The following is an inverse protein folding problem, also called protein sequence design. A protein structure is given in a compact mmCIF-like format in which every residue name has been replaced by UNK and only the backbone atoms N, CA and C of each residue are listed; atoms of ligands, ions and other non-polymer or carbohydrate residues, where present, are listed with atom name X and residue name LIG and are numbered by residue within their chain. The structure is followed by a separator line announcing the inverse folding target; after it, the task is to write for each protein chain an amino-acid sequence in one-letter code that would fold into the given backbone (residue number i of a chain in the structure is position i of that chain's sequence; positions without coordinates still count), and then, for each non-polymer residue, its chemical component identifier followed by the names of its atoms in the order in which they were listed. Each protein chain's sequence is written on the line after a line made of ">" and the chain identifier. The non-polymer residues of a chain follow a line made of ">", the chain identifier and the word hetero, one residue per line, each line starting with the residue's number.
data_IF_245658638059
#
_entry.id   IF_245658638059
#
_cell.length_a   1.000
_cell.length_b   1.000
_cell.length_c   1.000
_cell.angle_alpha   90.00
_cell.angle_beta   90.00
_cell.angle_gamma   90.00
#
_symmetry.space_group_name_H-M   'P 1'
#
loop_
_entity.id
_entity.type
_entity.pdbx_description
1 polymer ?
#
# COMPACT_ATOMS: atom_id res chain seq x y z
N UNK A 1 -31.99 -4.56 -19.36
CA UNK A 1 -33.40 -4.36 -18.32
C UNK A 1 -33.02 -3.68 -17.08
N UNK A 2 -32.76 -2.33 -16.22
CA UNK A 2 -32.57 -1.69 -15.22
C UNK A 2 -33.34 -2.61 -13.97
N UNK A 3 -32.69 -3.23 -13.33
CA UNK A 3 -32.68 -3.63 -11.73
C UNK A 3 -32.78 -2.07 -10.38
N UNK A 4 -33.84 -1.79 -10.06
CA UNK A 4 -33.32 -0.88 -8.75
C UNK A 4 -34.56 -1.05 -7.71
N UNK A 5 -34.10 -0.40 -6.80
CA UNK A 5 -35.04 -0.74 -5.75
C UNK A 5 -36.97 -0.16 -5.72
N UNK A 6 -36.63 0.23 -6.91
CA UNK A 6 -38.21 0.81 -7.26
C UNK A 6 -38.81 -0.68 -7.80
N UNK A 7 -38.02 -1.49 -8.25
CA UNK A 7 -38.53 -2.50 -9.21
C UNK A 7 -38.06 -4.03 -8.73
N UNK A 8 -38.43 -3.85 -7.74
CA UNK A 8 -38.47 -5.52 -6.84
C UNK A 8 -37.14 -5.72 -6.37
N UNK A 9 -35.98 -4.77 -5.95
CA UNK A 9 -34.55 -5.18 -5.30
C UNK A 9 -35.08 -4.98 -3.81
N UNK A 10 -34.81 -5.62 -3.24
CA UNK A 10 -35.11 -5.34 -1.78
C UNK A 10 -33.37 -4.60 -1.32
N UNK A 11 -33.23 -3.30 -1.59
CA UNK A 11 -32.31 -2.37 -1.31
C UNK A 11 -32.46 -2.59 0.10
N UNK A 12 -30.66 -2.79 0.90
CA UNK A 12 -30.70 -2.67 2.58
C UNK A 12 -30.56 -1.05 2.91
N UNK A 13 -32.07 -1.36 3.89
CA UNK A 13 -32.64 -0.71 4.53
C UNK A 13 -31.16 0.67 5.31
N UNK A 14 -31.93 1.73 5.18
CA UNK A 14 -30.08 2.68 5.85
C UNK A 14 -28.94 3.10 5.79
N UNK A 15 -28.51 2.43 4.59
CA UNK A 15 -27.55 2.88 3.77
C UNK A 15 -27.76 4.01 3.15
N UNK A 16 -26.75 4.66 3.20
CA UNK A 16 -26.29 5.62 2.39
C UNK A 16 -24.91 5.63 1.70
N UNK A 17 -25.56 4.58 0.40
CA UNK A 17 -24.50 4.37 -0.96
C UNK A 17 -24.32 5.95 -1.65
N UNK A 18 -23.83 6.79 -0.73
CA UNK A 18 -23.70 7.79 -1.91
C UNK A 18 -22.28 7.46 -2.88
N UNK A 19 -21.51 6.78 -2.76
CA UNK A 19 -20.43 6.61 -4.06
C UNK A 19 -20.25 5.36 -3.94
N UNK A 20 -19.90 4.36 -5.21
CA UNK A 20 -19.41 3.08 -5.63
C UNK A 20 -17.89 3.56 -5.70
N UNK A 21 -17.23 3.31 -4.95
CA UNK A 21 -15.71 2.88 -5.43
C UNK A 21 -15.12 1.92 -6.80
N UNK A 22 -15.57 0.73 -6.09
CA UNK A 22 -15.01 -0.40 -6.84
C UNK A 22 -16.49 -1.14 -6.94
N UNK A 23 -16.38 -2.17 -7.68
CA UNK A 23 -17.01 -3.33 -8.13
C UNK A 23 -16.11 -4.53 -8.65
N UNK A 24 -16.08 -5.78 -7.80
CA UNK A 24 -15.44 -6.96 -7.57
C UNK A 24 -16.69 -7.89 -8.22
N UNK A 25 -16.16 -8.82 -8.70
CA UNK A 25 -17.10 -10.51 -9.23
C UNK A 25 -15.54 -11.47 -8.44
N UNK A 26 -16.35 -12.61 -7.73
CA UNK A 26 -15.95 -13.68 -7.44
C UNK A 26 -15.66 -14.42 -8.50
N UNK A 27 -15.03 -15.45 -8.92
CA UNK A 27 -14.84 -17.03 -9.38
C UNK A 27 -16.53 -17.54 -9.26
N UNK A 28 -17.00 -17.58 -7.88
CA UNK A 28 -17.91 -18.17 -7.45
C UNK A 28 -19.60 -16.90 -7.77
N UNK A 29 -19.18 -16.19 -8.38
CA UNK A 29 -20.43 -15.37 -8.60
C UNK A 29 -20.63 -14.24 -7.78
N UNK A 30 -20.13 -14.17 -6.52
CA UNK A 30 -20.48 -13.34 -5.51
C UNK A 30 -19.55 -12.09 -5.51
N UNK A 31 -20.14 -11.00 -5.96
CA UNK A 31 -20.27 -9.48 -6.12
C UNK A 31 -19.92 -8.58 -5.13
N UNK A 32 -18.80 -8.06 -4.76
CA UNK A 32 -18.47 -6.90 -3.57
C UNK A 32 -18.30 -5.66 -4.15
N UNK A 33 -18.92 -5.01 -3.48
CA UNK A 33 -19.31 -3.65 -3.78
C UNK A 33 -18.38 -2.68 -2.61
N UNK A 34 -17.64 -1.61 -2.73
CA UNK A 34 -16.27 -0.95 -2.12
C UNK A 34 -17.24 0.42 -2.41
N UNK A 35 -17.32 0.85 -1.36
CA UNK A 35 -18.34 2.24 -0.83
C UNK A 35 -17.46 3.38 0.20
N UNK A 36 -18.38 3.98 0.05
CA UNK A 36 -17.70 5.22 1.24
C UNK A 36 -18.65 4.93 2.57
N UNK A 37 -19.39 4.05 2.54
CA UNK A 37 -20.22 3.23 3.97
C UNK A 37 -20.47 1.96 4.08
N UNK A 38 -19.48 1.45 4.11
CA UNK A 38 -19.00 0.15 4.20
C UNK A 38 -18.94 -0.72 2.89
N UNK A 39 -18.43 -2.18 2.65
CA UNK A 39 -18.22 -3.00 2.00
C UNK A 39 -20.20 -4.16 1.94
N UNK A 40 -20.24 -4.07 0.35
CA UNK A 40 -21.83 -4.66 0.30
C UNK A 40 -21.17 -6.09 -0.41
N UNK A 41 -21.65 -7.00 -0.25
CA UNK A 41 -21.47 -8.46 -0.90
C UNK A 41 -23.24 -8.92 -1.37
N UNK A 42 -23.17 -9.37 -2.23
CA UNK A 42 -24.36 -10.39 -2.58
C UNK A 42 -23.98 -11.10 -4.16
N UNK A 43 -24.39 -12.31 -3.75
CA UNK A 43 -24.60 -13.03 -5.39
C UNK A 43 -25.06 -12.28 -6.38
N UNK A 44 -24.54 -12.93 -7.50
CA UNK A 44 -25.28 -12.46 -8.83
C UNK A 44 -26.28 -13.38 -9.39
N UNK A 45 -27.14 -14.18 -8.59
CA UNK A 45 -28.61 -14.47 -8.88
C UNK A 45 -29.57 -13.84 -9.48
N UNK A 46 -29.42 -13.13 -10.54
CA UNK A 46 -30.43 -12.74 -11.09
C UNK A 46 -31.05 -12.87 -11.77
N UNK A 47 -31.55 -14.12 -11.86
CA UNK A 47 -32.45 -14.86 -12.04
C UNK A 47 -33.66 -14.53 -11.38
N UNK A 48 -33.48 -14.59 -10.11
CA UNK A 48 -34.77 -14.45 -9.11
C UNK A 48 -34.45 -12.76 -8.37
N UNK A 49 -34.56 -12.05 -8.89
CA UNK A 49 -34.60 -10.89 -8.13
C UNK A 49 -34.92 -10.62 -6.63
N UNK A 50 -36.05 -11.10 -6.37
CA UNK A 50 -36.90 -11.29 -4.95
C UNK A 50 -35.75 -11.67 -4.37
N UNK A 51 -34.81 -12.86 -4.54
CA UNK A 51 -34.03 -13.65 -3.71
C UNK A 51 -32.87 -13.10 -3.59
N UNK A 52 -32.02 -12.13 -4.23
CA UNK A 52 -30.91 -11.42 -3.86
C UNK A 52 -30.88 -11.05 -2.86
N UNK A 53 -30.00 -10.95 -1.51
CA UNK A 53 -29.72 -10.79 -0.52
C UNK A 53 -28.44 -10.04 -0.50
N UNK A 54 -28.02 -8.83 0.54
CA UNK A 54 -27.52 -8.18 0.29
C UNK A 54 -26.99 -8.14 1.94
N UNK A 55 -25.48 -8.33 1.83
CA UNK A 55 -24.79 -7.94 3.13
C UNK A 55 -24.07 -6.91 3.52
N UNK A 56 -23.54 -6.58 4.54
CA UNK A 56 -23.10 -5.15 5.02
C UNK A 56 -21.78 -5.76 5.99
N UNK A 57 -20.96 -4.82 5.36
CA UNK A 57 -19.42 -5.39 6.64
C UNK A 57 -19.36 -3.45 6.95
N UNK A 58 -19.03 -3.05 7.94
CA UNK A 58 -18.50 -1.98 8.61
C UNK A 58 -17.38 -1.80 9.22
N UNK A 59 -16.96 -0.85 9.72
CA UNK A 59 -16.11 -0.23 10.78
C UNK A 59 -16.93 -0.73 11.75
N UNK A 60 -16.34 -1.61 12.73
CA UNK A 60 -17.16 -1.27 14.51
C UNK A 60 -16.16 -0.59 15.35
N UNK A 61 -16.57 0.01 15.99
CA UNK A 61 -15.45 0.54 17.13
C UNK A 61 -15.26 -0.22 18.15
N UNK A 62 -13.51 -0.68 18.26
CA UNK A 62 -13.25 -1.75 19.44
C UNK A 62 -13.11 -2.83 18.82
N UNK A 63 -13.39 -3.15 17.68
CA UNK A 63 -13.52 -4.42 16.93
C UNK A 63 -12.21 -4.50 15.73
N UNK A 64 -11.26 -4.52 16.52
CA UNK A 64 -9.82 -5.50 15.51
C UNK A 64 -10.06 -6.03 14.51
N UNK A 65 -10.89 -7.02 14.31
CA UNK A 65 -11.18 -7.98 13.25
C UNK A 65 -12.34 -7.33 12.07
N UNK A 66 -12.81 -6.18 12.40
CA UNK A 66 -13.65 -5.28 11.42
C UNK A 66 -13.02 -4.20 10.82
N UNK A 67 -13.58 -3.71 9.53
CA UNK A 67 -12.83 -2.48 8.35
C UNK A 67 -12.12 -1.88 9.27
N UNK A 68 -11.25 -1.19 9.15
CA UNK A 68 -10.46 -0.23 9.74
C UNK A 68 -11.16 1.26 9.34
N UNK A 69 -12.11 1.56 8.86
CA UNK A 69 -13.22 2.63 8.38
C UNK A 69 -14.05 2.03 7.34
N UNK A 70 -14.99 2.79 7.18
CA UNK A 70 -16.19 2.73 6.32
C UNK A 70 -16.18 3.08 4.97
N UNK A 71 -15.24 3.82 4.66
CA UNK A 71 -14.81 4.49 3.33
C UNK A 71 -13.95 3.25 2.44
N UNK A 72 -14.33 1.70 1.68
CA UNK A 72 -13.73 1.20 1.12
C UNK A 72 -13.43 1.57 -0.17
N UNK A 73 -12.06 1.90 -0.04
CA UNK A 73 -11.53 2.02 -1.77
C UNK A 73 -11.65 0.79 -2.75
N UNK A 74 -10.88 0.05 -2.07
CA UNK A 74 -10.70 -1.21 -3.41
C UNK A 74 -10.71 -2.03 -2.76
N UNK A 75 -11.13 -3.34 -3.60
CA UNK A 75 -11.25 -5.04 -3.36
C UNK A 75 -10.64 -5.75 -4.43
N UNK A 76 -9.91 -6.65 -4.12
CA UNK A 76 -8.81 -7.61 -5.47
C UNK A 76 -9.48 -8.82 -4.52
N UNK A 77 -10.01 -9.54 -5.66
CA UNK A 77 -10.49 -11.40 -5.35
C UNK A 77 -9.03 -12.15 -6.25
N UNK A 78 -8.11 -12.55 -5.35
CA UNK A 78 -7.11 -13.45 -5.54
C UNK A 78 -7.00 -14.50 -6.33
N UNK A 79 -6.33 -14.90 -7.35
CA UNK A 79 -6.04 -16.46 -8.41
C UNK A 79 -6.87 -17.61 -7.13
N UNK A 80 -6.11 -17.61 -6.12
CA UNK A 80 -6.16 -18.77 -5.18
C UNK A 80 -7.98 -18.63 -4.26
N UNK A 81 -8.66 -17.53 -4.79
CA UNK A 81 -10.22 -16.80 -4.33
C UNK A 81 -9.68 -16.34 -2.35
N UNK A 82 -8.67 -15.87 -2.11
CA UNK A 82 -8.50 -14.91 -0.89
C UNK A 82 -8.43 -13.33 -1.23
N UNK A 83 -9.14 -12.85 -0.71
CA UNK A 83 -9.66 -10.96 -0.85
C UNK A 83 -9.43 -10.73 0.05
N UNK A 84 -9.15 -9.14 -0.73
CA UNK A 84 -8.36 -8.09 0.12
C UNK A 84 -9.27 -6.90 -0.07
N UNK A 85 -9.37 -6.09 1.26
CA UNK A 85 -9.90 -4.94 0.71
C UNK A 85 -9.29 -3.75 1.23
N UNK A 86 -9.17 -2.76 0.51
CA UNK A 86 -8.56 -1.41 1.19
C UNK A 86 -9.45 -0.26 1.55
N UNK A 87 -9.09 0.17 2.75
CA UNK A 87 -9.92 1.36 3.29
C UNK A 87 -9.15 2.68 3.33
N UNK A 88 -9.98 4.11 2.99
CA UNK A 88 -9.25 5.16 3.02
C UNK A 88 -8.90 5.66 4.39
N UNK A 89 -6.95 5.75 4.63
CA UNK A 89 -6.68 5.75 5.66
C UNK A 89 -5.53 4.95 5.43
N UNK A 90 -5.22 4.48 4.24
CA UNK A 90 -4.00 3.43 4.23
C UNK A 90 -3.89 2.06 4.45
N UNK A 91 -5.17 1.50 4.81
CA UNK A 91 -5.13 0.07 5.58
C UNK A 91 -5.69 -0.87 4.61
N UNK A 92 -4.85 -1.86 4.51
CA UNK A 92 -4.72 -3.07 3.46
C UNK A 92 -4.88 -4.16 4.66
N UNK A 93 -6.16 -4.89 4.57
CA UNK A 93 -7.07 -5.53 5.02
C UNK A 93 -7.01 -7.30 4.71
N UNK A 94 -6.94 -8.19 5.07
CA UNK A 94 -7.31 -9.82 4.52
C UNK A 94 -8.36 -10.42 4.89
N UNK A 95 -9.42 -10.48 4.35
CA UNK A 95 -10.48 -11.16 4.43
C UNK A 95 -10.81 -12.47 5.11
N UNK A 96 -10.93 -12.45 6.58
CA UNK A 96 -10.47 -13.83 7.11
C UNK A 96 -12.25 -14.52 7.53
N UNK A 97 -13.60 -14.48 7.20
CA UNK A 97 -14.19 -14.69 7.31
C UNK A 97 -14.82 -16.17 6.30
N UNK A 98 -15.25 -16.95 6.66
CA UNK A 98 -15.15 -18.71 5.66
C UNK A 98 -16.37 -18.04 4.47
N UNK A 99 -17.50 -17.18 4.87
CA UNK A 99 -17.86 -16.89 3.77
C UNK A 99 -18.35 -14.96 3.92
N UNK A 100 -18.21 -14.66 2.17
CA UNK A 100 -18.73 -12.94 1.85
C UNK A 100 -19.73 -13.28 2.21
N UNK A 101 -20.44 -13.90 2.06
CA UNK A 101 -22.50 -13.64 1.74
C UNK A 101 -22.95 -13.61 3.44
N UNK A 102 -22.31 -12.68 4.27
CA UNK A 102 -22.68 -12.29 5.86
C UNK A 102 -22.56 -11.41 6.08
N UNK A 103 -23.18 -10.35 7.35
CA UNK A 103 -22.93 -9.12 7.88
C UNK A 103 -21.46 -9.41 8.51
N UNK A 104 -21.42 -8.37 8.28
CA UNK A 104 -19.68 -7.91 9.31
C UNK A 104 -19.05 -8.80 9.08
N UNK A 105 -18.16 -9.52 7.90
CA UNK A 105 -17.16 -10.07 7.46
C UNK A 105 -15.88 -9.60 8.46
N UNK A 106 -15.33 -10.49 8.81
CA UNK A 106 -13.96 -10.71 10.14
C UNK A 106 -12.95 -10.39 8.68
N UNK A 107 -11.97 -9.67 9.06
CA UNK A 107 -10.81 -9.05 8.51
C UNK A 107 -9.22 -9.17 9.15
N UNK A 108 -8.10 -9.67 8.73
CA UNK A 108 -6.73 -9.50 9.08
C UNK A 108 -6.42 -8.09 8.89
N UNK A 109 -6.22 -6.92 9.66
CA UNK A 109 -5.39 -5.56 9.62
C UNK A 109 -4.15 -5.56 8.86
N UNK A 110 -3.28 -5.71 7.92
CA UNK A 110 -2.06 -5.92 7.85
C UNK A 110 -1.61 -4.76 8.43
N UNK A 111 -0.55 -4.87 9.55
CA UNK A 111 -0.26 -3.73 10.10
C UNK A 111 1.28 -3.78 9.58
N UNK A 112 1.85 -4.38 9.09
CA UNK A 112 2.91 -4.88 8.35
C UNK A 112 3.36 -3.79 7.02
N UNK A 113 2.23 -3.95 6.55
CA UNK A 113 2.17 -3.00 5.34
C UNK A 113 2.01 -1.67 5.75
N UNK A 114 3.42 -0.65 5.87
CA UNK A 114 3.49 0.44 5.93
C UNK A 114 2.22 1.44 5.76
N UNK A 115 0.92 1.39 6.72
CA UNK A 115 0.55 2.19 6.79
C UNK A 115 0.46 4.19 6.26
N UNK A 116 1.76 4.64 6.60
CA UNK A 116 2.72 5.83 6.96
C UNK A 116 1.93 6.32 5.57
N UNK A 117 2.47 5.46 4.59
CA UNK A 117 2.53 5.80 3.30
C UNK A 117 1.67 5.83 2.21
N UNK A 118 0.61 6.52 2.93
CA UNK A 118 -0.87 7.04 1.98
C UNK A 118 -1.37 5.91 1.62
N UNK A 119 -2.63 6.40 0.77
CA UNK A 119 -3.80 6.01 0.57
C UNK A 119 -3.72 4.81 -0.77
N UNK A 120 -3.96 3.41 -0.47
CA UNK A 120 -4.27 2.69 -1.42
C UNK A 120 -5.27 3.04 -2.45
N UNK A 121 -4.32 3.26 -3.60
CA UNK A 121 -5.29 3.33 -5.13
C UNK A 121 -6.12 2.44 -5.57
N UNK A 122 -4.74 1.25 -5.44
CA UNK A 122 -5.39 -0.09 -6.26
C UNK A 122 -4.33 -0.90 -5.96
N UNK A 123 -4.71 -2.26 -6.36
CA UNK A 123 -4.43 -3.76 -6.04
C UNK A 123 -4.95 -4.29 -7.45
N UNK A 124 -3.23 -5.09 -6.95
CA UNK A 124 -2.99 -5.89 -7.99
C UNK A 124 -2.54 -7.37 -8.33
N UNK A 125 -3.21 -9.00 -8.47
CA UNK A 125 -1.88 -10.09 -8.57
C UNK A 125 -0.71 -10.12 -9.16
N UNK A 126 0.32 -10.68 -9.50
CA UNK A 126 1.15 -11.21 -10.35
C UNK A 126 1.03 -12.41 -10.31
N UNK A 127 1.78 -13.00 -11.72
CA UNK A 127 2.15 -14.69 -11.68
C UNK A 127 3.21 -15.37 -10.31
N UNK A 128 3.51 -14.30 -9.66
CA UNK A 128 4.37 -15.10 -8.33
C UNK A 128 3.53 -14.66 -6.96
N UNK A 129 2.16 -14.84 -7.40
CA UNK A 129 1.58 -14.22 -6.26
C UNK A 129 1.72 -13.01 -5.04
N UNK A 130 2.21 -11.90 -5.53
CA UNK A 130 2.58 -11.48 -5.25
C UNK A 130 1.45 -10.22 -5.21
N UNK A 131 1.08 -9.58 -4.01
CA UNK A 131 0.34 -7.86 -4.86
C UNK A 131 1.11 -6.64 -4.19
N UNK A 132 1.11 -6.65 -5.56
CA UNK A 132 1.10 -5.19 -5.54
C UNK A 132 0.16 -3.92 -5.62
N UNK A 133 0.43 -3.21 -4.73
CA UNK A 133 -0.68 -1.98 -4.22
C UNK A 133 -0.13 -1.06 -4.61
N UNK A 134 -0.46 -0.26 -5.41
CA UNK A 134 -0.15 1.13 -5.58
C UNK A 134 -0.68 2.16 -5.01
N UNK A 135 0.19 3.33 -4.43
CA UNK A 135 -0.43 4.00 -3.86
C UNK A 135 -0.17 5.39 -4.73
N UNK A 136 -0.24 6.67 -4.22
CA UNK A 136 -0.43 7.87 -5.01
C UNK A 136 0.95 8.22 -5.43
N UNK A 137 1.82 7.81 -4.52
CA UNK A 137 3.61 8.05 -4.90
C UNK A 137 4.27 6.80 -4.85
N UNK A 138 3.84 6.48 -4.64
CA UNK A 138 4.73 4.76 -4.16
C UNK A 138 3.91 3.42 -4.98
N UNK A 139 4.77 1.92 -5.17
CA UNK A 139 3.82 0.49 -5.57
C UNK A 139 4.68 -0.26 -4.31
N UNK A 140 3.95 -1.20 -3.74
CA UNK A 140 4.80 -1.69 -3.11
C UNK A 140 4.13 -3.18 -3.15
N UNK A 141 5.60 -3.86 -3.62
CA UNK A 141 5.52 -5.43 -4.03
C UNK A 141 5.18 -5.78 -2.28
N UNK A 142 3.69 -6.75 -2.18
CA UNK A 142 3.85 -7.52 -1.09
C UNK A 142 3.70 -8.64 -0.96
N UNK A 143 4.04 -9.88 -0.50
CA UNK A 143 4.60 -11.09 -0.30
C UNK A 143 3.37 -11.78 0.52
N UNK A 144 2.25 -12.32 0.58
CA UNK A 144 1.05 -12.49 1.60
C UNK A 144 1.49 -14.19 2.04
N UNK A 145 2.80 -14.90 1.66
CA UNK A 145 3.16 -15.59 2.07
C UNK A 145 4.27 -15.47 3.19
N UNK A 146 5.07 -14.56 3.40
CA UNK A 146 6.12 -13.70 3.80
C UNK A 146 5.97 -12.59 4.85
N UNK A 147 4.76 -12.16 4.36
CA UNK A 147 4.20 -10.70 5.36
C UNK A 147 4.96 -9.36 4.64
N UNK A 148 6.15 -9.81 4.24
CA UNK A 148 7.23 -8.75 3.44
C UNK A 148 6.70 -8.15 2.42
N UNK A 149 7.08 -6.97 2.45
CA UNK A 149 6.75 -5.56 1.33
C UNK A 149 8.03 -5.13 1.27
N UNK A 150 8.17 -4.94 0.00
CA UNK A 150 8.83 -3.99 -0.80
C UNK A 150 8.86 -2.91 -1.28
N UNK A 151 9.01 -1.80 -1.16
CA UNK A 151 8.14 -0.29 -1.43
C UNK A 151 9.26 0.46 -2.47
N UNK A 152 8.76 0.54 -3.65
CA UNK A 152 9.17 1.30 -4.82
C UNK A 152 8.66 2.94 -4.80
N UNK A 153 9.35 3.83 -4.43
CA UNK A 153 9.08 5.35 -4.47
C UNK A 153 9.70 5.80 -5.10
N UNK A 154 9.40 7.28 -5.09
CA UNK A 154 9.79 8.51 -6.46
C UNK A 154 11.18 8.28 -6.94
N UNK A 155 11.92 7.83 -6.18
CA UNK A 155 13.32 7.61 -6.28
C UNK A 155 13.60 6.24 -6.92
N UNK A 156 12.74 5.19 -7.08
CA UNK A 156 13.32 4.29 -7.84
C UNK A 156 12.50 4.17 -9.20
N UNK A 157 12.17 5.06 -9.06
CA UNK A 157 11.38 5.66 -10.91
C UNK A 157 12.44 6.72 -11.35
N UNK A 158 12.76 6.63 -12.70
CA UNK A 158 13.18 8.00 -13.62
C UNK A 158 13.02 8.92 -13.44
N UNK A 159 11.02 9.28 -13.04
CA UNK A 159 10.51 10.53 -12.71
C UNK A 159 9.55 10.39 -11.24
N UNK A 160 9.20 11.66 -10.87
CA UNK A 160 8.19 11.80 -10.28
C UNK A 160 7.05 11.56 -10.60
N UNK A 161 6.88 10.18 -10.20
CA UNK A 161 5.40 9.54 -10.97
C UNK A 161 4.58 9.59 -9.14
N UNK A 162 3.25 10.27 -9.80
CA UNK A 162 1.86 9.82 -9.24
C UNK A 162 0.88 9.40 -9.88
N UNK A 163 0.39 7.77 -9.25
CA UNK A 163 -0.66 7.12 -9.53
C UNK A 163 -2.01 7.59 -9.59
N UNK A 164 -3.02 7.23 -10.35
CA UNK A 164 -4.34 6.93 -10.00
C UNK A 164 -4.69 6.02 -9.48
N UNK A 165 -6.29 6.46 -9.40
CA UNK A 165 -7.05 5.17 -8.99
C UNK A 165 -7.37 4.08 -9.88
N UNK A 166 -7.06 4.20 -11.58
CA UNK A 166 -7.55 3.42 -12.34
C UNK A 166 -7.22 1.71 -11.91
N UNK A 167 -8.00 0.66 -12.20
CA UNK A 167 -7.30 -0.18 -12.59
C UNK A 167 -6.07 -0.84 -13.32
N UNK A 168 -5.24 -1.43 -12.40
CA UNK A 168 -4.18 -2.00 -13.04
C UNK A 168 -4.44 -3.02 -14.33
N UNK A 169 -3.68 -3.18 -15.14
CA UNK A 169 -3.71 -4.85 -16.07
C UNK A 169 -2.89 -5.43 -15.82
N UNK A 170 -3.15 -6.64 -15.48
CA UNK A 170 -2.15 -7.59 -15.37
C UNK A 170 -2.30 -8.23 -16.69
N UNK A 171 -1.08 -8.92 -17.73
CA UNK A 171 -1.28 -9.69 -18.73
C UNK A 171 -0.71 -10.99 -17.70
N UNK A 172 -1.16 -12.45 -17.84
CA UNK A 172 -0.77 -13.45 -17.35
C UNK A 172 0.35 -13.93 -18.31
N UNK A 173 0.18 -13.72 -19.53
CA UNK A 173 0.96 -14.58 -20.71
C UNK A 173 2.38 -13.71 -20.54
N UNK A 174 2.31 -12.58 -20.24
CA UNK A 174 4.14 -11.86 -20.34
C UNK A 174 4.60 -11.77 -19.04
N UNK A 175 3.37 -11.34 -18.02
CA UNK A 175 3.44 -11.39 -16.65
C UNK A 175 3.69 -9.62 -16.75
N UNK A 176 3.44 -8.72 -17.29
CA UNK A 176 3.54 -7.23 -17.80
C UNK A 176 2.35 -7.19 -16.73
N UNK A 177 2.78 -5.99 -15.74
CA UNK A 177 1.80 -4.96 -15.26
C UNK A 177 1.42 -3.63 -15.91
N UNK A 178 0.57 -3.17 -15.97
CA UNK A 178 0.42 -1.54 -16.49
C UNK A 178 -0.39 -1.04 -15.64
N UNK A 179 0.32 0.59 -15.00
CA UNK A 179 -0.53 1.37 -14.05
C UNK A 179 -0.95 2.71 -14.32
N UNK A 180 -1.66 3.04 -14.38
CA UNK A 180 -2.46 4.34 -14.79
C UNK A 180 -1.49 5.40 -14.26
N UNK A 181 -1.23 6.93 -14.69
CA UNK A 181 -0.81 7.74 -14.49
C UNK A 181 -1.29 9.03 -14.73
N UNK A 182 -1.25 10.38 -14.28
CA UNK A 182 -1.80 11.24 -15.02
C UNK A 182 -1.43 11.58 -15.81
N UNK A 183 -0.25 11.20 -16.23
CA UNK A 183 0.05 11.71 -17.46
C UNK A 183 0.57 10.66 -18.97
N UNK A 184 -0.35 9.26 -18.76
CA UNK A 184 -0.38 8.24 -18.94
C UNK A 184 -0.39 7.44 -18.33
N UNK A 185 0.72 5.96 -18.82
CA UNK A 185 0.47 4.59 -17.83
C UNK A 185 2.35 4.27 -17.85
N UNK A 186 2.33 3.68 -16.92
CA UNK A 186 3.51 2.87 -17.04
C UNK A 186 3.99 1.03 -17.13
N UNK A 187 4.46 0.27 -17.71
CA UNK A 187 4.78 -1.04 -17.76
C UNK A 187 5.59 -1.52 -17.39
N UNK A 188 5.84 -2.55 -16.69
CA UNK A 188 6.77 -3.02 -15.96
C UNK A 188 6.89 -4.58 -16.23
N UNK A 189 7.49 -5.49 -16.02
CA UNK A 189 7.99 -6.75 -15.66
C UNK A 189 8.36 -7.15 -14.17
N UNK A 190 7.18 -7.52 -13.29
CA UNK A 190 6.96 -7.51 -11.61
C UNK A 190 8.41 -8.51 -11.26
N UNK A 191 9.24 -9.55 -12.40
CA UNK A 191 10.66 -10.04 -12.09
C UNK A 191 11.33 -8.90 -11.80
N UNK A 192 11.62 -8.77 -13.30
CA UNK A 192 12.51 -7.06 -13.18
C UNK A 192 12.68 -5.93 -12.43
N UNK A 193 11.56 -5.75 -11.59
CA UNK A 193 11.71 -4.58 -10.44
C UNK A 193 12.04 -5.04 -9.35
N UNK A 194 13.09 -4.89 -8.65
CA UNK A 194 13.64 -5.73 -7.49
C UNK A 194 13.82 -4.31 -6.87
N UNK A 195 14.43 -4.47 -5.17
CA UNK A 195 15.16 -3.27 -4.95
C UNK A 195 16.54 -3.75 -4.54
N UNK A 196 17.40 -2.94 -5.02
CA UNK A 196 18.99 -3.19 -4.54
C UNK A 196 19.03 -3.15 -3.14
N UNK A 197 19.85 -4.41 -2.61
CA UNK A 197 20.49 -4.47 -1.47
C UNK A 197 21.61 -3.44 -1.12
N UNK A 198 21.82 -3.05 -2.14
CA UNK A 198 23.62 -2.47 -1.99
C UNK A 198 23.62 -1.18 -1.08
N UNK A 199 24.29 -2.04 0.07
CA UNK A 199 24.12 -0.24 0.55
C UNK A 199 25.56 0.18 0.44
N UNK A 200 26.12 1.32 0.16
CA UNK A 200 26.94 2.00 -0.08
C UNK A 200 27.86 2.90 1.14
N UNK A 201 29.29 2.30 1.23
CA UNK A 201 30.12 2.81 2.22
C UNK A 201 29.95 4.03 2.68
N UNK A 202 29.51 4.72 3.82
CA UNK A 202 29.65 5.67 4.31
C UNK A 202 31.10 5.80 5.04
N UNK A 203 31.40 7.41 4.50
CA UNK A 203 32.29 7.96 4.79
C UNK A 203 32.51 9.14 5.71
N UNK A 204 32.73 9.49 6.84
CA UNK A 204 32.53 10.60 7.84
C UNK A 204 33.44 11.59 7.21
N UNK A 205 33.21 12.99 6.63
CA UNK A 205 34.08 13.70 5.93
C UNK A 205 34.89 14.80 6.68
N UNK A 206 34.22 15.52 7.27
CA UNK A 206 34.35 16.46 8.41
C UNK A 206 33.22 17.08 9.26
N UNK A 207 34.05 17.06 10.89
CA UNK A 207 32.96 17.65 11.91
C UNK A 207 33.79 19.10 11.91
N UNK A 208 32.42 20.17 12.53
CA UNK A 208 32.60 21.47 12.69
C UNK A 208 31.97 21.46 13.91
N UNK A 209 32.07 21.98 15.14
CA UNK A 209 31.89 22.74 16.29
C UNK A 209 31.23 24.35 16.26
N UNK A 210 30.58 24.40 16.85
CA UNK A 210 29.64 25.71 16.79
C UNK A 210 30.56 26.84 17.38
N UNK A 211 30.84 28.05 16.35
CA UNK A 211 31.73 29.19 16.79
C UNK A 211 32.77 29.04 16.32
N UNK A 212 33.22 27.85 15.55
CA UNK A 212 34.81 27.80 15.61
C UNK A 212 34.73 27.99 13.82
N UNK A 213 35.45 28.34 13.32
CA UNK A 213 36.20 28.74 11.71
C UNK A 213 36.83 27.52 11.39
N UNK A 214 36.55 26.39 11.23
CA UNK A 214 37.28 25.18 11.59
C UNK A 214 36.89 23.82 10.68
N UNK A 215 37.05 23.52 9.89
CA UNK A 215 36.68 22.46 9.49
C UNK A 215 37.65 21.26 9.56
N UNK A 216 37.22 19.93 10.46
CA UNK A 216 38.08 19.09 11.24
C UNK A 216 37.85 17.69 9.88
N UNK A 217 39.19 17.73 9.53
CA UNK A 217 39.13 16.39 8.20
C UNK A 217 38.82 15.03 9.43
N UNK A 218 37.76 14.43 9.62
CA UNK A 218 37.60 13.15 9.85
C UNK A 218 37.94 11.60 9.15
N UNK A 219 38.47 12.02 7.93
CA UNK A 219 38.45 10.80 7.05
C UNK A 219 39.59 9.97 7.48
N UNK A 220 39.30 8.72 7.68
CA UNK A 220 40.01 7.64 8.53
C UNK A 220 40.79 7.86 9.83
N UNK A 221 39.52 8.59 10.76
CA UNK A 221 39.86 8.61 12.19
C UNK A 221 39.24 7.66 13.13
N UNK A 222 39.56 6.51 13.43
CA UNK A 222 38.89 5.76 14.38
C UNK A 222 38.08 6.22 15.72
N UNK A 223 38.21 7.12 16.79
CA UNK A 223 37.84 8.30 17.32
C UNK A 223 37.99 9.56 17.34
N UNK A 224 37.74 10.18 17.83
CA UNK A 224 37.30 11.81 17.99
C UNK A 224 37.49 12.08 19.24
N UNK A 225 37.72 12.88 20.55
CA UNK A 225 37.70 13.38 21.42
C UNK A 225 37.31 14.77 21.27
N UNK A 226 35.68 15.14 21.69
CA UNK A 226 35.23 16.19 21.71
C UNK A 226 34.74 17.06 22.81
N UNK A 227 35.52 18.05 23.51
CA UNK A 227 35.49 18.74 24.94
C UNK A 227 34.02 18.92 24.96
N UNK A 228 33.92 18.65 26.45
CA UNK A 228 32.10 18.37 26.97
C UNK A 228 31.74 20.47 26.82
N UNK A 229 32.36 21.59 26.41
CA UNK A 229 31.83 22.36 26.33
C UNK A 229 31.24 22.58 24.52
N UNK A 230 31.69 21.96 24.01
CA UNK A 230 31.80 21.88 22.44
C UNK A 230 30.25 20.71 22.28
N UNK A 231 29.27 21.59 22.08
CA UNK A 231 27.74 20.68 22.60
C UNK A 231 26.96 20.38 21.35
N UNK A 232 27.59 21.41 20.16
CA UNK A 232 26.56 21.27 19.07
C UNK A 232 27.70 20.96 17.99
N UNK A 233 27.29 19.92 17.10
CA UNK A 233 28.47 19.91 16.48
C UNK A 233 27.55 19.27 14.94
N UNK A 234 28.45 19.47 13.87
CA UNK A 234 27.64 19.58 12.65
C UNK A 234 29.16 18.21 11.75
N UNK A 235 28.36 17.18 11.48
CA UNK A 235 29.16 15.95 10.99
C UNK A 235 28.83 16.04 9.41
N UNK A 236 29.95 16.34 8.64
CA UNK A 236 29.59 15.57 7.23
C UNK A 236 29.41 14.35 6.64
N UNK A 237 28.94 14.03 5.90
CA UNK A 237 29.55 12.75 5.39
C UNK A 237 29.02 12.55 4.02
N UNK A 238 29.77 11.48 2.91
CA UNK A 238 29.87 10.87 1.90
C UNK A 238 29.05 8.97 1.64
N UNK A 239 28.41 9.30 0.93
CA UNK A 239 27.72 7.48 0.54
C UNK A 239 28.40 7.36 -0.75
N UNK A 240 29.58 6.61 -0.88
CA UNK A 240 30.18 6.12 -1.98
C UNK A 240 29.03 5.82 -3.10
N UNK A 241 28.00 6.00 -3.54
CA UNK A 241 26.97 5.27 -4.70
C UNK A 241 27.07 5.77 -5.71
N UNK A 242 28.11 5.40 -6.67
CA UNK A 242 28.43 6.24 -7.90
C UNK A 242 26.75 5.61 -9.08
N UNK A 243 26.12 4.74 -8.27
CA UNK A 243 25.04 4.35 -9.38
C UNK A 243 23.92 4.57 -9.58
N UNK A 244 23.63 5.51 -7.72
CA UNK A 244 21.96 5.97 -7.91
C UNK A 244 22.01 7.58 -7.81
N UNK A 245 22.17 8.40 -7.83
CA UNK A 245 22.45 9.65 -7.23
C UNK A 245 21.56 10.49 -6.43
N UNK A 246 20.30 9.62 -6.59
CA UNK A 246 19.28 10.19 -5.43
C UNK A 246 18.48 9.15 -4.76
N UNK A 247 18.70 8.25 -4.55
CA UNK A 247 17.90 7.33 -4.34
C UNK A 247 18.42 6.34 -2.55
N UNK A 248 19.59 6.82 -1.85
CA UNK A 248 20.12 6.96 -0.54
C UNK A 248 19.09 7.34 0.31
N UNK A 249 18.69 6.55 1.06
CA UNK A 249 17.99 7.38 2.42
C UNK A 249 19.35 7.08 3.64
N UNK A 250 19.25 8.00 4.56
CA UNK A 250 20.06 8.02 5.59
C UNK A 250 19.40 7.51 6.68
N UNK A 251 19.63 7.06 7.75
CA UNK A 251 19.06 6.90 9.29
C UNK A 251 20.47 6.90 10.10
N UNK A 252 20.59 7.76 11.05
CA UNK A 252 21.33 7.88 12.13
C UNK A 252 21.02 7.48 13.28
N UNK A 253 21.61 7.18 14.24
CA UNK A 253 21.55 6.84 15.76
C UNK A 253 22.66 7.55 16.92
N UNK A 254 22.16 8.17 17.43
CA UNK A 254 23.44 8.90 18.73
C UNK A 254 22.86 7.54 20.07
N UNK A 255 24.45 6.67 20.77
CA UNK A 255 24.07 5.95 21.42
C UNK A 255 24.55 6.29 22.73
N UNK A 256 23.59 6.46 23.89
CA UNK A 256 24.11 7.59 25.12
C UNK A 256 23.65 8.33 25.59
N UNK A 257 22.34 9.00 24.49
CA UNK A 257 21.98 10.12 24.11
C UNK A 257 20.49 9.66 24.82
N UNK A 258 19.68 9.71 25.56
CA UNK A 258 18.10 9.56 26.28
C UNK A 258 17.32 10.92 25.92
#
# INVERSE_FOLDING_TARGET
>A
RFISNRNQLSWPKGARFSKIRRITCTNKGIILVGTTDGLVTFCDEFKNYSKVRFYKSYHLTGDKTSLMTNDVNYTLVRSNGETYVSTMGGCLAKVTSKSLLQDNITVDNLQDVNLDEGIVQSLIEDNSNNIWIVRESSIDKYNPKTGKSDVFGPNDFDYNMTFTECRPLHDPSTDYITIGTPMGSITFNPKTLTKTTYQPKILFTTLHYNGEDGIIPILHRESLSIPANKRNLTISFAALDYTRKYQSYYAYRIEGVT
#
